data_IF_255354110578
#
_entry.id   IF_255354110578
#
_cell.length_a   1.000
_cell.length_b   1.000
_cell.length_c   1.000
_cell.angle_alpha   90.00
_cell.angle_beta   90.00
_cell.angle_gamma   90.00
#
_symmetry.space_group_name_H-M   'P 1'
#
loop_
_entity.id
_entity.type
_entity.pdbx_description
1 polymer ?
#
# COMPACT_ATOMS: atom_id res chain seq x y z
N UNK A 1 -5.37 23.31 8.75
CA UNK A 1 -5.41 21.92 10.14
C UNK A 1 -3.96 20.81 9.54
N UNK A 2 -3.84 20.38 10.79
CA UNK A 2 -3.05 19.26 10.54
C UNK A 2 -2.57 18.68 9.49
N UNK A 3 -3.60 18.38 8.59
CA UNK A 3 -3.22 17.62 7.62
C UNK A 3 -2.47 18.38 6.74
N UNK A 4 -3.05 19.95 6.09
CA UNK A 4 -2.61 20.95 5.30
C UNK A 4 -1.25 20.91 5.53
N UNK A 5 -0.75 20.85 6.81
CA UNK A 5 0.59 21.24 7.13
C UNK A 5 1.23 19.78 6.54
N UNK A 6 1.42 18.85 6.88
CA UNK A 6 1.91 17.78 5.79
C UNK A 6 1.61 17.85 4.56
N UNK A 7 0.71 17.40 3.96
CA UNK A 7 0.24 18.13 2.17
C UNK A 7 1.32 18.90 2.06
N UNK A 8 1.53 20.11 2.43
CA UNK A 8 1.98 21.31 2.19
C UNK A 8 3.90 20.52 2.42
N UNK A 9 4.38 20.26 3.42
CA UNK A 9 5.33 19.33 3.44
C UNK A 9 5.96 18.87 2.73
N UNK A 10 4.68 17.82 2.32
CA UNK A 10 5.40 16.96 0.83
C UNK A 10 4.86 17.43 -0.19
N UNK A 11 4.34 18.72 -0.62
CA UNK A 11 4.11 19.43 -1.98
C UNK A 11 3.34 18.73 -2.34
N UNK A 12 2.09 18.09 -1.58
CA UNK A 12 0.99 17.24 -2.27
C UNK A 12 -0.16 18.23 -3.28
N UNK A 13 -0.65 17.97 -4.21
CA UNK A 13 -1.90 18.93 -4.71
C UNK A 13 -3.13 17.80 -4.62
N UNK A 14 -2.77 16.19 -4.90
CA UNK A 14 -3.72 15.48 -5.12
C UNK A 14 -4.01 14.86 -3.83
N UNK A 15 -4.38 15.57 -2.82
CA UNK A 15 -4.60 15.32 -1.12
C UNK A 15 -5.74 14.07 -0.89
N UNK A 16 -6.36 14.25 -1.51
CA UNK A 16 -8.26 13.61 -1.71
C UNK A 16 -7.89 12.10 -1.60
N UNK A 17 -6.34 11.03 -1.81
CA UNK A 17 -6.22 9.79 -1.14
C UNK A 17 -5.95 9.53 -0.03
N UNK A 18 -5.08 10.47 0.20
CA UNK A 18 -4.47 10.31 1.78
C UNK A 18 -4.98 10.56 3.18
N UNK A 19 -4.42 10.78 4.19
CA UNK A 19 -5.03 10.66 5.35
C UNK A 19 -4.04 10.43 6.84
N UNK A 20 -4.37 10.29 8.08
CA UNK A 20 -3.31 10.47 8.95
C UNK A 20 -4.18 9.18 9.73
N UNK A 21 -3.21 8.59 9.89
CA UNK A 21 -3.53 7.17 11.31
C UNK A 21 -2.84 7.39 12.54
N UNK A 22 -3.62 6.56 13.47
CA UNK A 22 -3.16 6.80 14.66
C UNK A 22 -3.02 5.03 15.33
N UNK A 23 -2.37 5.05 15.97
CA UNK A 23 -2.72 3.84 17.03
C UNK A 23 -3.43 4.23 18.50
N UNK A 24 -4.67 3.47 18.72
CA UNK A 24 -5.03 3.86 20.54
C UNK A 24 -3.90 2.60 21.13
N UNK A 25 -4.94 2.90 22.23
CA UNK A 25 -3.69 2.33 23.69
C UNK A 25 -3.78 0.62 23.51
N UNK A 26 -5.21 0.26 22.81
CA UNK A 26 -5.38 -1.30 22.20
C UNK A 26 -4.73 -1.82 21.23
N UNK A 27 -3.68 -1.13 20.81
CA UNK A 27 -2.95 -0.35 19.05
C UNK A 27 -3.76 -0.93 18.06
N UNK A 28 -5.18 -0.57 18.12
CA UNK A 28 -6.50 -0.63 16.94
C UNK A 28 -5.95 0.76 16.44
N UNK A 29 -5.91 0.39 15.04
CA UNK A 29 -5.80 2.01 14.09
C UNK A 29 -6.56 2.43 13.78
N UNK A 30 -6.70 3.79 13.48
CA UNK A 30 -7.77 4.29 13.57
C UNK A 30 -7.95 5.74 12.37
N UNK A 31 -8.52 5.84 11.41
CA UNK A 31 -8.08 7.58 10.82
C UNK A 31 -8.65 8.72 11.64
N UNK A 32 -7.18 9.87 11.37
CA UNK A 32 -8.02 10.94 11.85
C UNK A 32 -8.98 11.38 11.26
N UNK A 33 -10.02 12.33 11.76
CA UNK A 33 -10.63 12.57 11.35
C UNK A 33 -11.11 13.82 11.17
N UNK A 34 -10.85 14.80 10.17
CA UNK A 34 -9.86 16.28 9.72
C UNK A 34 -11.16 17.26 10.06
N UNK A 35 -12.88 16.81 10.38
CA UNK A 35 -13.63 18.22 10.71
C UNK A 35 -13.34 17.74 12.30
N UNK A 36 -12.54 17.10 13.14
CA UNK A 36 -12.65 16.98 14.81
C UNK A 36 -11.32 17.79 15.15
N UNK A 37 -11.81 18.07 16.14
CA UNK A 37 -10.24 18.96 16.91
C UNK A 37 -9.42 17.78 17.41
N UNK A 38 -7.97 17.71 16.80
CA UNK A 38 -6.78 16.63 16.71
C UNK A 38 -7.13 16.26 18.77
N UNK A 39 -6.69 16.66 19.74
CA UNK A 39 -7.00 16.74 21.11
C UNK A 39 -8.50 15.69 21.49
N UNK A 40 -9.56 15.79 20.83
CA UNK A 40 -10.40 14.86 21.11
C UNK A 40 -10.41 13.68 20.69
N UNK A 41 -9.79 13.04 19.67
CA UNK A 41 -9.70 12.00 18.87
C UNK A 41 -7.98 11.20 19.86
N UNK A 42 -6.83 12.24 19.77
CA UNK A 42 -5.57 11.58 20.48
C UNK A 42 -6.25 11.35 21.72
N UNK A 43 -5.96 10.07 22.68
CA UNK A 43 -6.02 9.72 24.02
C UNK A 43 -4.28 9.50 24.25
N UNK A 44 -4.01 10.04 25.33
CA UNK A 44 -2.47 9.38 26.14
C UNK A 44 -1.76 10.67 25.90
N UNK A 45 -0.30 9.96 26.22
CA UNK A 45 0.78 11.19 26.82
C UNK A 45 1.45 11.57 25.69
N UNK A 46 1.70 12.85 24.89
CA UNK A 46 2.94 13.81 24.18
C UNK A 46 4.15 13.11 23.96
N UNK A 47 4.93 12.38 23.07
CA UNK A 47 4.81 12.98 21.26
C UNK A 47 3.63 11.99 21.23
N UNK A 48 2.65 11.91 20.56
CA UNK A 48 1.64 11.46 19.41
C UNK A 48 2.37 11.23 18.14
N UNK A 49 2.51 9.66 17.66
CA UNK A 49 2.61 9.37 16.67
C UNK A 49 1.91 9.26 15.60
N UNK A 50 1.82 9.65 14.76
CA UNK A 50 0.75 9.40 13.27
C UNK A 50 1.32 8.89 12.28
N UNK A 51 0.46 8.27 11.37
CA UNK A 51 1.05 7.93 9.62
C UNK A 51 0.71 8.33 8.81
N UNK A 52 1.68 8.86 8.45
CA UNK A 52 0.86 9.40 6.82
C UNK A 52 0.24 8.60 5.69
N UNK A 53 -0.70 8.06 5.79
CA UNK A 53 -0.62 6.76 4.16
C UNK A 53 -2.49 7.08 3.53
N UNK A 54 -2.09 6.42 2.54
CA UNK A 54 -3.09 6.22 1.51
C UNK A 54 -4.36 5.81 2.27
N UNK A 55 -5.63 6.31 2.04
CA UNK A 55 -7.06 6.02 2.85
C UNK A 55 -7.87 5.81 1.30
N UNK A 56 -7.41 6.16 0.29
CA UNK A 56 -8.41 5.78 -0.88
C UNK A 56 -7.21 5.49 -1.40
N UNK A 57 -7.56 4.03 -2.25
CA UNK A 57 -7.18 3.50 -3.49
C UNK A 57 -6.75 4.24 -4.62
N UNK A 58 -6.55 4.65 -5.73
CA UNK A 58 -6.71 5.33 -7.17
C UNK A 58 -7.06 3.14 -7.38
N UNK A 59 -7.88 3.19 -8.62
CA UNK A 59 -8.40 1.96 -9.27
C UNK A 59 -6.96 1.69 -10.29
N UNK A 60 -6.54 2.65 -10.79
CA UNK A 60 -5.66 2.95 -11.81
C UNK A 60 -4.50 3.95 -11.18
N UNK A 61 -3.41 3.45 -10.32
CA UNK A 61 -2.37 4.08 -9.85
C UNK A 61 -1.13 4.91 -10.60
N UNK A 62 -1.57 4.49 -12.20
CA UNK A 62 -0.61 4.90 -13.14
C UNK A 62 -1.42 5.95 -13.64
N UNK A 63 -2.42 6.49 -13.14
CA UNK A 63 -3.40 7.69 -13.47
C UNK A 63 -3.09 8.90 -12.92
N UNK A 64 -2.91 8.80 -11.82
CA UNK A 64 -2.80 9.67 -10.95
C UNK A 64 -1.68 10.65 -11.37
N UNK A 65 -2.19 11.83 -11.28
CA UNK A 65 -1.31 13.20 -12.32
C UNK A 65 0.01 13.49 -12.13
N UNK A 66 0.63 13.70 -10.85
CA UNK A 66 1.54 14.55 -9.84
C UNK A 66 2.70 12.65 -9.71
N UNK A 67 4.14 13.25 -10.04
CA UNK A 67 4.80 12.33 -9.74
C UNK A 67 4.78 11.76 -8.11
N UNK A 68 4.89 12.91 -7.43
CA UNK A 68 4.89 12.82 -6.32
C UNK A 68 3.72 11.91 -5.68
N UNK A 69 2.32 12.11 -6.34
CA UNK A 69 1.71 11.39 -5.64
C UNK A 69 1.51 10.04 -5.58
N UNK A 70 2.39 9.80 -7.26
CA UNK A 70 2.58 8.47 -7.07
C UNK A 70 3.53 7.52 -6.82
N UNK A 71 4.38 8.25 -5.84
CA UNK A 71 5.61 8.21 -5.03
C UNK A 71 5.09 7.54 -3.92
N UNK A 72 4.39 8.31 -3.57
CA UNK A 72 3.74 7.77 -2.03
C UNK A 72 2.40 6.70 -1.86
N UNK A 73 2.17 6.81 -3.47
CA UNK A 73 0.89 5.19 -3.49
C UNK A 73 2.31 4.16 -3.71
N UNK A 74 3.33 4.04 -4.25
CA UNK A 74 4.37 3.04 -4.63
C UNK A 74 5.00 2.76 -2.83
N UNK A 75 5.30 3.63 -1.96
CA UNK A 75 5.83 3.64 -0.83
C UNK A 75 4.47 2.81 0.46
N UNK A 76 3.18 3.43 0.24
CA UNK A 76 2.30 2.36 0.28
C UNK A 76 1.82 1.25 0.16
N UNK A 77 2.28 0.70 -1.28
CA UNK A 77 1.86 -0.32 -1.93
C UNK A 77 3.12 -1.43 -1.21
N UNK A 78 4.84 -0.84 -1.10
CA UNK A 78 5.59 -1.53 -0.64
C UNK A 78 5.41 -1.61 0.85
N UNK A 79 4.77 -0.71 1.88
CA UNK A 79 4.46 -1.29 3.27
C UNK A 79 3.50 -2.52 2.96
N UNK A 80 2.21 -2.24 2.39
CA UNK A 80 1.35 -3.06 2.13
C UNK A 80 1.97 -4.67 1.59
N UNK A 81 2.50 -5.26 1.09
CA UNK A 81 3.34 -6.27 0.83
C UNK A 81 4.58 -6.68 1.81
N UNK A 82 5.08 -5.72 2.61
CA UNK A 82 5.88 -6.12 3.31
C UNK A 82 5.08 -6.49 4.51
N UNK A 83 3.83 -5.87 5.35
CA UNK A 83 2.90 -5.88 6.07
C UNK A 83 2.27 -7.45 5.74
N UNK A 84 1.93 -8.26 4.73
CA UNK A 84 1.32 -8.93 4.19
C UNK A 84 -0.11 -8.70 3.73
N UNK A 85 -0.54 -7.60 3.75
CA UNK A 85 -1.68 -6.66 3.31
C UNK A 85 -2.18 -7.08 1.93
N UNK A 86 -1.02 -7.23 0.92
CA UNK A 86 -1.15 -7.53 -0.22
C UNK A 86 -0.12 -9.38 -0.57
N UNK A 87 -0.60 -9.90 -0.58
CA UNK A 87 -0.11 -11.03 -0.87
C UNK A 87 0.23 -11.02 -2.66
N UNK A 88 1.64 -11.56 -2.58
CA UNK A 88 2.07 -11.38 -4.18
C UNK A 88 2.83 -13.16 -3.85
N UNK A 89 2.68 -13.08 -5.29
CA UNK A 89 3.66 -14.48 -5.51
C UNK A 89 5.21 -14.11 -5.60
N UNK A 90 6.43 -15.32 -5.05
CA UNK A 90 7.87 -15.60 -5.36
C UNK A 90 8.17 -14.41 -6.74
N UNK A 91 7.73 -14.75 -7.86
CA UNK A 91 8.09 -14.29 -8.94
C UNK A 91 7.87 -12.67 -9.33
N UNK A 92 6.75 -12.50 -8.77
CA UNK A 92 6.59 -10.78 -9.02
C UNK A 92 7.49 -10.09 -7.73
N UNK A 93 7.84 -11.27 -6.77
CA UNK A 93 8.05 -10.55 -5.26
C UNK A 93 9.83 -9.72 -5.87
N UNK A 94 10.48 -10.77 -6.79
CA UNK A 94 11.20 -10.39 -7.10
C UNK A 94 11.46 -9.55 -8.60
N UNK A 95 10.03 -9.28 -9.24
CA UNK A 95 9.80 -8.23 -10.32
C UNK A 95 9.87 -7.15 -9.33
N UNK A 96 9.32 -6.78 -8.31
CA UNK A 96 9.01 -5.27 -7.56
C UNK A 96 10.09 -5.23 -6.94
N UNK A 97 11.00 -6.15 -6.41
CA UNK A 97 12.10 -5.96 -5.53
C UNK A 97 12.95 -4.76 -6.51
N UNK A 98 13.05 -5.89 -7.71
CA UNK A 98 14.40 -5.03 -8.53
C UNK A 98 13.67 -3.88 -8.84
N UNK A 99 12.27 -3.04 -9.51
CA UNK A 99 11.87 -1.74 -9.58
C UNK A 99 12.35 -1.02 -8.30
N UNK A 100 11.96 -1.36 -7.51
CA UNK A 100 12.16 -0.45 -5.72
C UNK A 100 13.61 -0.60 -5.57
N UNK A 101 14.51 -1.89 -5.86
CA UNK A 101 15.91 -0.95 -5.87
C UNK A 101 16.44 0.14 -6.92
N UNK A 102 15.78 -0.36 -7.88
CA UNK A 102 16.40 0.84 -9.06
C UNK A 102 15.85 2.25 -8.68
N UNK A 103 14.48 2.42 -7.81
CA UNK A 103 13.84 3.42 -7.15
C UNK A 103 14.52 4.22 -6.56
N UNK A 104 15.27 3.70 -6.02
CA UNK A 104 16.54 3.80 -4.52
C UNK A 104 17.39 3.98 -4.67
N UNK A 105 18.35 3.18 -5.43
CA UNK A 105 19.55 3.06 -5.84
C UNK A 105 20.07 3.66 -7.32
N UNK A 106 18.97 3.78 -8.24
CA UNK A 106 19.45 3.73 -9.65
C UNK A 106 20.40 3.12 -9.84
N UNK A 107 21.29 3.04 -11.20
CA UNK A 107 21.58 1.56 -12.31
C UNK A 107 22.32 1.24 -11.55
N UNK A 108 22.28 -0.09 -11.98
CA UNK A 108 23.26 -1.03 -11.01
C UNK A 108 24.79 -0.41 -11.52
N UNK A 109 25.71 -0.17 -10.63
CA UNK A 109 27.13 0.08 -10.97
C UNK A 109 27.78 -1.38 -9.99
N UNK A 110 28.63 -2.06 -10.61
CA UNK A 110 29.02 -3.08 -10.08
C UNK A 110 30.35 -2.86 -9.29
N UNK A 111 31.17 -1.31 -8.81
CA UNK A 111 31.64 -0.88 -8.12
C UNK A 111 31.16 -0.69 -7.00
N UNK A 112 29.25 -0.37 -6.49
CA UNK A 112 28.95 0.15 -5.47
C UNK A 112 28.27 -1.03 -5.16
N UNK A 113 27.50 -1.95 -5.94
CA UNK A 113 26.60 -2.88 -5.62
C UNK A 113 27.44 -4.50 -5.77
N UNK A 114 27.90 -4.40 -3.96
CA UNK A 114 28.59 -5.62 -3.99
C UNK A 114 27.71 -6.94 -3.44
N UNK A 115 27.62 -7.97 -3.98
CA UNK A 115 27.26 -9.29 -3.34
C UNK A 115 26.64 -8.89 -2.14
N UNK A 116 25.04 -9.06 -2.28
CA UNK A 116 24.06 -9.10 -0.93
C UNK A 116 23.83 -7.71 -0.66
N UNK A 117 24.57 -6.65 -1.69
CA UNK A 117 23.57 -5.51 -1.31
C UNK A 117 22.33 -5.23 -1.46
N UNK A 118 21.48 -6.23 -1.78
CA UNK A 118 19.53 -6.33 -1.68
C UNK A 118 19.41 -6.26 -0.39
N UNK A 119 20.22 -7.14 0.66
CA UNK A 119 19.51 -7.54 2.08
C UNK A 119 19.89 -6.02 2.58
N UNK A 120 20.27 -5.34 2.25
CA UNK A 120 20.16 -3.91 3.01
C UNK A 120 18.72 -3.21 2.66
N UNK A 121 17.71 -4.06 2.00
CA UNK A 121 16.11 -3.89 1.92
C UNK A 121 15.42 -4.90 2.11
N UNK A 122 13.95 -4.44 3.26
CA UNK A 122 13.08 -5.95 3.56
C UNK A 122 11.91 -5.31 2.56
N UNK A 123 11.55 -6.49 1.46
CA UNK A 123 10.69 -6.55 0.32
C UNK A 123 9.24 -7.31 1.04
N UNK A 124 9.91 -8.24 1.60
CA UNK A 124 8.91 -9.22 2.07
C UNK A 124 9.09 -9.71 3.73
N UNK A 125 8.58 -10.65 4.27
CA UNK A 125 8.74 -10.73 5.80
C UNK A 125 9.34 -12.12 5.47
N UNK A 126 9.33 -13.31 4.66
CA UNK A 126 9.99 -14.43 4.88
C UNK A 126 11.35 -13.94 3.08
N UNK A 127 11.62 -13.37 3.01
CA UNK A 127 12.64 -12.53 2.18
C UNK A 127 13.84 -14.13 2.39
N UNK A 128 14.31 -14.19 1.48
CA UNK A 128 15.65 -15.57 1.56
C UNK A 128 16.67 -15.02 0.72
N UNK A 129 18.38 -15.15 0.83
CA UNK A 129 18.88 -15.02 -0.58
C UNK A 129 18.79 -15.49 -1.81
N UNK A 130 17.89 -16.19 -2.13
CA UNK A 130 17.37 -16.81 -3.39
C UNK A 130 16.87 -15.63 -3.72
N UNK A 131 15.94 -15.05 -3.73
CA UNK A 131 15.18 -13.80 -3.85
C UNK A 131 15.84 -12.98 -4.24
N UNK A 132 16.76 -12.40 -3.09
CA UNK A 132 17.90 -11.08 -3.08
C UNK A 132 18.83 -11.44 -4.27
N UNK A 133 19.39 -12.55 -4.80
CA UNK A 133 19.80 -13.04 -5.49
C UNK A 133 19.09 -12.71 -7.34
N UNK A 134 18.02 -12.84 -6.97
CA UNK A 134 17.15 -12.83 -8.23
C UNK A 134 16.45 -11.88 -8.14
N UNK A 135 16.32 -10.76 -7.23
CA UNK A 135 16.23 -9.03 -7.09
C UNK A 135 17.89 -8.83 -8.09
N UNK A 136 18.87 -8.78 -7.36
CA UNK A 136 20.38 -8.01 -7.56
C UNK A 136 20.12 -8.49 -9.80
N UNK A 137 20.06 -9.59 -10.18
CA UNK A 137 19.84 -10.11 -11.60
C UNK A 137 18.78 -9.03 -12.03
N UNK A 138 17.88 -8.79 -12.16
CA UNK A 138 16.91 -8.45 -12.70
C UNK A 138 17.04 -6.50 -12.50
N UNK A 139 17.82 -6.14 -11.28
CA UNK A 139 18.24 -4.73 -11.33
C UNK A 139 19.06 -4.69 -12.20
N UNK A 140 19.98 -4.96 -12.52
CA UNK A 140 21.11 -5.42 -13.92
C UNK A 140 20.94 -5.03 -14.87
N UNK A 141 19.24 -5.34 -14.82
CA UNK A 141 18.37 -4.76 -16.44
C UNK A 141 17.64 -3.75 -16.74
N UNK A 142 17.79 -2.93 -15.77
CA UNK A 142 17.13 -1.97 -15.29
C UNK A 142 17.60 -0.33 -15.77
N UNK A 143 19.28 -0.95 -16.14
CA UNK A 143 19.73 0.05 -16.17
C UNK A 143 19.35 1.39 -17.32
N UNK A 144 19.27 2.55 -16.73
CA UNK A 144 18.77 3.70 -17.53
C UNK A 144 17.35 3.71 -17.08
N UNK A 145 16.90 2.99 -16.02
CA UNK A 145 15.54 3.25 -16.09
C UNK A 145 15.11 4.26 -14.76
N UNK A 146 14.86 5.65 -15.03
CA UNK A 146 14.30 6.94 -13.91
C UNK A 146 14.22 6.41 -12.71
N UNK A 147 14.10 6.71 -11.67
CA UNK A 147 13.28 6.32 -10.51
C UNK A 147 11.38 6.46 -10.96
N UNK A 148 11.42 7.24 -11.20
CA UNK A 148 9.90 7.77 -11.13
C UNK A 148 8.87 6.36 -12.66
N UNK A 149 10.21 5.93 -13.39
CA UNK A 149 9.52 4.95 -14.36
C UNK A 149 9.87 3.73 -13.18
N UNK A 150 10.56 3.35 -12.75
CA UNK A 150 10.54 2.42 -12.15
C UNK A 150 9.51 2.14 -11.25
N UNK A 151 8.71 2.75 -10.10
CA UNK A 151 7.92 3.61 -9.84
C UNK A 151 6.50 3.03 -10.31
N UNK A 152 6.47 3.76 -11.80
CA UNK A 152 5.45 3.78 -12.63
C UNK A 152 5.61 2.36 -12.82
N UNK A 153 6.20 1.52 -13.28
CA UNK A 153 6.47 -0.04 -13.86
C UNK A 153 5.78 -0.80 -12.20
N UNK A 154 6.27 -0.34 -10.87
CA UNK A 154 5.83 -1.08 -9.58
C UNK A 154 4.05 -1.29 -9.88
N UNK A 155 3.73 -0.08 -9.57
CA UNK A 155 2.49 0.13 -10.00
C UNK A 155 1.84 0.19 -10.63
N UNK A 156 2.30 -0.32 -12.09
CA UNK A 156 1.44 -1.09 -12.92
C UNK A 156 1.15 -2.48 -12.76
N UNK A 157 2.20 -3.07 -12.06
CA UNK A 157 2.25 -4.89 -11.93
C UNK A 157 0.96 -4.98 -10.49
N UNK A 158 1.56 -4.21 -9.75
CA UNK A 158 0.03 -4.09 -8.46
C UNK A 158 -1.17 -4.03 -8.54
N UNK A 159 -1.77 -3.06 -8.95
CA UNK A 159 -2.95 -2.77 -9.66
C UNK A 159 -3.59 -3.78 -9.80
N UNK A 160 -3.25 -4.57 -10.50
CA UNK A 160 -4.34 -6.02 -10.81
C UNK A 160 -3.95 -7.37 -9.77
N UNK A 161 -3.62 -6.74 -8.69
CA UNK A 161 -3.72 -7.88 -7.63
C UNK A 161 -4.99 -7.51 -6.94
N UNK A 162 -5.67 -8.85 -6.95
CA UNK A 162 -7.06 -9.25 -5.84
C UNK A 162 -6.92 -8.41 -4.71
N UNK A 163 -5.85 -8.19 -4.05
CA UNK A 163 -5.98 -7.34 -2.67
C UNK A 163 -5.43 -5.76 -2.49
N UNK A 164 -5.15 -5.50 -3.87
CA UNK A 164 -4.49 -3.91 -4.17
C UNK A 164 -5.72 -3.00 -3.41
N UNK A 165 -5.05 -2.38 -2.56
CA UNK A 165 -6.28 -1.49 -1.69
C UNK A 165 -7.25 -1.97 -1.03
N UNK A 166 -7.13 -3.45 -0.51
CA UNK A 166 -8.29 -3.86 -0.10
C UNK A 166 -8.52 -3.37 1.72
N UNK A 167 -9.26 -2.59 2.19
CA UNK A 167 -9.38 -2.92 3.65
C UNK A 167 -10.60 -3.97 3.86
N UNK A 168 -10.00 -4.70 4.75
CA UNK A 168 -10.68 -6.03 5.12
C UNK A 168 -11.40 -5.81 6.82
N UNK A 169 -12.71 -6.27 6.55
CA UNK A 169 -13.53 -5.96 7.44
C UNK A 169 -14.47 -7.60 8.52
N UNK A 170 -14.09 -7.95 9.31
CA UNK A 170 -14.46 -9.54 9.39
C UNK A 170 -15.83 -9.07 9.59
N UNK A 171 -17.24 -10.20 9.06
CA UNK A 171 -18.50 -10.05 9.08
C UNK A 171 -18.70 -11.71 9.90
N UNK A 172 -19.95 -11.49 10.09
CA UNK A 172 -20.95 -12.76 10.28
C UNK A 172 -21.71 -12.61 9.10
N UNK A 173 -22.10 -13.87 8.29
CA UNK A 173 -23.16 -14.12 7.29
C UNK A 173 -24.15 -14.45 7.94
N UNK A 174 -25.65 -15.02 7.45
CA UNK A 174 -26.49 -16.08 7.71
C UNK A 174 -25.60 -17.69 8.39
N UNK A 175 -26.39 -17.67 9.03
CA UNK A 175 -25.11 -19.10 10.17
C UNK A 175 -24.39 -19.38 10.79
N UNK A 176 -24.36 -17.94 11.13
CA UNK A 176 -22.56 -17.58 11.86
C UNK A 176 -21.75 -17.79 11.12
N UNK A 177 -21.65 -17.86 10.22
CA UNK A 177 -20.01 -18.29 9.14
C UNK A 177 -19.51 -17.26 9.28
N UNK A 178 -18.32 -17.09 9.64
CA UNK A 178 -17.13 -16.24 9.30
C UNK A 178 -16.97 -15.52 7.72
N UNK A 179 -17.47 -14.58 7.53
CA UNK A 179 -16.65 -14.02 5.97
C UNK A 179 -15.61 -12.35 6.45
N UNK A 180 -15.08 -12.04 5.20
CA UNK A 180 -14.94 -10.67 5.17
C UNK A 180 -15.13 -10.04 4.08
N UNK A 181 -15.69 -8.76 4.79
CA UNK A 181 -15.78 -8.00 3.36
C UNK A 181 -14.31 -7.02 3.32
N UNK A 182 -14.05 -6.73 1.76
CA UNK A 182 -13.13 -5.86 1.25
C UNK A 182 -13.73 -4.56 0.65
N UNK A 183 -13.18 -3.62 0.95
CA UNK A 183 -13.44 -2.79 0.02
C UNK A 183 -12.79 -1.98 -1.02
N UNK A 184 -12.50 -2.33 -1.96
CA UNK A 184 -11.57 -2.02 -3.04
C UNK A 184 -12.01 -0.58 -3.92
N UNK A 185 -10.88 -0.37 -4.58
CA UNK A 185 -11.21 0.68 -5.43
C UNK A 185 -12.35 0.70 -6.32
N UNK A 186 -12.24 -0.74 -6.56
CA UNK A 186 -13.64 -0.74 -7.51
C UNK A 186 -14.63 -1.51 -7.16
N UNK A 187 -15.21 -1.55 -5.88
CA UNK A 187 -16.42 -2.26 -5.73
C UNK A 187 -15.93 -2.81 -4.31
N UNK A 188 -16.98 -3.70 -3.95
CA UNK A 188 -17.10 -5.24 -2.84
C UNK A 188 -16.34 -5.99 -3.01
N UNK A 189 -15.48 -6.75 -1.96
CA UNK A 189 -15.07 -8.32 -2.29
C UNK A 189 -15.86 -8.89 -0.95
N UNK A 190 -16.15 -10.31 -1.41
CA UNK A 190 -16.73 -11.45 -0.30
C UNK A 190 -15.54 -12.11 -0.38
N UNK A 191 -15.28 -12.85 1.07
CA UNK A 191 -13.88 -13.42 1.23
C UNK A 191 -14.59 -14.69 2.02
N UNK A 192 -14.37 -15.80 1.68
CA UNK A 192 -14.57 -16.87 3.46
C UNK A 192 -13.37 -17.74 3.00
N UNK A 193 -12.59 -18.19 3.78
CA UNK A 193 -11.41 -19.07 3.80
C UNK A 193 -10.25 -18.66 3.08
N UNK A 194 -10.34 -16.79 3.24
CA UNK A 194 -9.25 -16.24 2.03
C UNK A 194 -9.34 -16.55 0.78
N UNK A 195 -10.26 -17.13 0.22
CA UNK A 195 -10.66 -17.17 -1.17
C UNK A 195 -12.07 -16.17 -1.52
N UNK A 196 -12.33 -15.39 -2.90
CA UNK A 196 -12.92 -14.85 -3.37
C UNK A 196 -14.30 -15.37 -3.69
N UNK A 197 -15.49 -15.39 -2.70
CA UNK A 197 -16.75 -15.63 -2.99
C UNK A 197 -17.48 -14.77 -3.83
N UNK A 198 -17.48 -13.40 -3.72
CA UNK A 198 -18.24 -12.72 -4.37
C UNK A 198 -17.45 -11.37 -4.66
N UNK A 199 -18.12 -10.98 -5.45
CA UNK A 199 -17.91 -9.31 -6.40
C UNK A 199 -18.67 -8.14 -6.26
N UNK A 200 -18.63 -7.50 -6.21
CA UNK A 200 -20.02 -5.97 -5.95
C UNK A 200 -19.12 -4.90 -6.60
N UNK A 201 -19.17 -4.61 -7.95
CA UNK A 201 -18.33 -3.45 -8.80
C UNK A 201 -20.11 -2.10 -8.24
N UNK A 202 -18.90 -1.12 -8.01
CA UNK A 202 -19.18 0.42 -7.41
C UNK A 202 -20.59 0.76 -8.36
N UNK A 203 -20.30 0.45 -9.65
CA UNK A 203 -21.38 1.07 -10.12
C UNK A 203 -23.01 -0.02 -10.03
N UNK A 204 -22.87 -1.08 -9.97
CA UNK A 204 -23.94 -1.80 -9.39
C UNK A 204 -24.49 -2.08 -8.41
N UNK A 205 -23.88 -1.19 -7.27
CA UNK A 205 -24.68 -1.12 -6.15
C UNK A 205 -25.48 0.05 -5.48
N UNK A 206 -27.06 -0.04 -5.68
CA UNK A 206 -27.56 0.77 -5.90
C UNK A 206 -28.14 1.56 -4.50
N UNK A 207 -27.68 1.12 -3.11
CA UNK A 207 -27.64 1.47 -1.89
C UNK A 207 -27.29 0.27 -0.98
N UNK A 208 -26.40 1.59 0.09
CA UNK A 208 -25.84 0.88 1.31
C UNK A 208 -26.84 1.25 2.43
N UNK A 209 -27.22 0.21 3.43
CA UNK A 209 -27.38 0.99 4.61
C UNK A 209 -27.55 0.03 5.66
N UNK A 210 -26.85 -0.30 7.14
CA UNK A 210 -26.53 -0.50 8.31
C UNK A 210 -28.08 -0.37 8.85
N UNK A 211 -28.77 -1.03 9.92
CA UNK A 211 -29.41 -1.22 10.82
C UNK A 211 -29.45 -2.11 11.88
N UNK A 212 -28.51 -1.75 13.26
CA UNK A 212 -28.02 -1.87 14.27
C UNK A 212 -29.31 -2.79 15.09
#
# INVERSE_FOLDING_TARGET
DLLDIVFSHLNLMETAYFGLRYLDPSNQTHWLDPAKKVVKQLKGTSPFTLYFSVKFYAADPCKLVEEITRYQFFLQVKQDILQGRLPISQDLSAELGSYAVQSELGDYDPRRHSPGYVSEFRFITTQTVALENKIAELHKKLVGQVPSKAEMCYLEKVKWLDMYGVDLHPVLGEDNIEYFLGLTPSGVIVLRNKAKVGNYYWPRISKVYFRG
#
